data_IF_372074760796
#
_entry.id   IF_372074760796
#
_cell.length_a   1.000
_cell.length_b   1.000
_cell.length_c   1.000
_cell.angle_alpha   90.00
_cell.angle_beta   90.00
_cell.angle_gamma   90.00
#
_symmetry.space_group_name_H-M   'P 1'
#
loop_
_entity.id
_entity.type
_entity.pdbx_description
1 polymer ?
#
# COMPACT_ATOMS: atom_id res chain seq x y z
N UNK A 1 -10.92 6.22 -13.02
CA UNK A 1 -10.40 5.05 -13.39
C UNK A 1 -8.94 5.09 -14.70
N UNK A 2 -9.40 5.71 -16.03
CA UNK A 2 -8.60 5.95 -16.92
C UNK A 2 -7.00 7.10 -16.63
N UNK A 3 -7.16 8.24 -16.05
CA UNK A 3 -7.03 9.00 -15.55
C UNK A 3 -5.49 8.43 -14.57
N UNK A 4 -5.91 7.49 -13.65
CA UNK A 4 -4.80 6.10 -12.87
C UNK A 4 -4.03 5.56 -13.74
N UNK A 5 -4.53 4.74 -15.26
CA UNK A 5 -4.20 3.99 -15.63
C UNK A 5 -3.19 4.31 -16.77
N UNK A 6 -3.37 5.91 -17.58
CA UNK A 6 -2.28 6.26 -18.45
C UNK A 6 -1.23 6.95 -17.81
N UNK A 7 -1.17 7.33 -16.37
CA UNK A 7 -0.12 7.84 -15.63
C UNK A 7 0.13 9.32 -15.66
N UNK A 8 -0.20 10.19 -17.23
CA UNK A 8 0.28 11.11 -17.24
C UNK A 8 -0.75 12.26 -16.96
N UNK A 9 -1.86 11.77 -16.09
CA UNK A 9 -2.64 12.91 -15.58
C UNK A 9 -1.90 13.00 -14.11
N UNK A 10 -1.81 14.55 -13.83
CA UNK A 10 -1.64 14.94 -12.73
C UNK A 10 -2.68 14.99 -11.93
N UNK A 11 -3.92 15.18 -12.21
CA UNK A 11 -4.82 15.53 -11.34
C UNK A 11 -6.00 14.19 -12.23
N UNK A 12 -6.51 13.47 -10.90
CA UNK A 12 -7.30 12.36 -11.04
C UNK A 12 -8.78 13.14 -10.16
N UNK A 13 -9.99 12.99 -10.96
CA UNK A 13 -11.24 13.68 -10.53
C UNK A 13 -11.80 12.81 -9.51
N UNK A 14 -10.68 12.48 -8.20
CA UNK A 14 -11.81 11.38 -7.30
C UNK A 14 -12.94 12.29 -6.38
N UNK A 15 -13.06 13.95 -6.66
CA UNK A 15 -13.98 14.88 -5.99
C UNK A 15 -15.28 14.93 -6.91
N UNK A 16 -15.41 13.79 -8.01
CA UNK A 16 -16.51 14.18 -8.85
C UNK A 16 -17.49 13.52 -8.57
N UNK A 17 -17.79 12.37 -7.49
CA UNK A 17 -18.02 11.66 -6.93
C UNK A 17 -18.42 11.39 -4.98
N UNK A 18 -18.91 11.00 -4.01
CA UNK A 18 -18.91 11.26 -2.82
C UNK A 18 -18.07 9.28 -2.89
N UNK A 19 -18.33 8.63 -3.75
CA UNK A 19 -17.66 7.18 -3.62
C UNK A 19 -16.38 7.09 -4.39
N UNK A 20 -15.93 7.78 -5.40
CA UNK A 20 -14.61 8.20 -5.75
C UNK A 20 -13.94 8.73 -4.81
N UNK A 21 -14.33 9.40 -3.71
CA UNK A 21 -13.41 9.99 -2.58
C UNK A 21 -13.44 9.22 -1.77
N UNK A 22 -14.20 8.68 -1.12
CA UNK A 22 -13.84 7.39 -0.51
C UNK A 22 -13.44 6.17 -0.65
N UNK A 23 -12.88 6.18 -2.25
CA UNK A 23 -11.98 5.12 -2.60
C UNK A 23 -10.94 5.11 -3.14
N UNK A 24 -10.98 6.62 -3.05
CA UNK A 24 -9.39 7.34 -3.53
C UNK A 24 -8.27 6.52 -2.80
N UNK A 25 -8.24 5.97 -1.49
CA UNK A 25 -6.84 4.96 -0.84
C UNK A 25 -7.08 4.16 -1.91
N UNK A 26 -7.77 3.38 -2.12
CA UNK A 26 -8.56 2.02 -2.80
C UNK A 26 -7.66 2.07 -4.43
N UNK A 27 -7.51 3.12 -4.87
CA UNK A 27 -7.66 3.22 -6.26
C UNK A 27 -6.17 4.72 -6.69
N UNK A 28 -5.08 3.78 -6.25
CA UNK A 28 -3.87 4.59 -6.31
C UNK A 28 -3.39 5.27 -5.29
N UNK A 29 -3.51 4.44 -4.04
CA UNK A 29 -3.08 5.06 -2.74
C UNK A 29 -2.45 3.95 -1.71
N UNK A 30 -2.75 4.12 -0.38
CA UNK A 30 -2.01 3.07 0.39
C UNK A 30 -3.18 2.00 0.85
N UNK A 31 -3.67 0.95 -0.28
CA UNK A 31 -4.19 -0.19 -0.07
C UNK A 31 -4.18 -1.05 -0.93
N UNK A 32 -4.23 -2.07 -0.50
CA UNK A 32 -3.54 -3.72 -1.08
C UNK A 32 -5.63 -4.29 -1.49
N UNK A 33 -6.03 -3.31 -2.76
CA UNK A 33 -6.94 -3.61 -3.48
C UNK A 33 -7.31 -5.04 -4.70
N UNK A 34 -8.52 -5.50 -4.61
CA UNK A 34 -9.16 -6.58 -5.33
C UNK A 34 -10.62 -5.93 -5.82
N UNK A 35 -10.71 -6.18 -7.06
CA UNK A 35 -12.02 -5.50 -8.02
C UNK A 35 -12.19 -7.12 -8.23
N UNK A 36 -13.71 -7.34 -8.17
CA UNK A 36 -14.15 -8.47 -8.49
C UNK A 36 -15.35 -8.01 -10.00
N UNK A 37 -14.92 -8.47 -10.66
CA UNK A 37 -16.19 -8.11 -12.01
C UNK A 37 -17.35 -9.46 -12.21
N UNK A 38 -18.49 -9.04 -11.83
CA UNK A 38 -19.48 -9.96 -12.44
C UNK A 38 -20.20 -9.69 -13.72
N UNK A 39 -19.82 -11.15 -14.23
CA UNK A 39 -20.33 -10.65 -15.58
C UNK A 39 -21.46 -12.27 -16.05
N UNK A 40 -22.23 -12.02 -16.54
CA UNK A 40 -23.33 -12.74 -16.76
C UNK A 40 -23.41 -13.79 -18.55
N UNK A 41 -23.15 -14.75 -18.70
CA UNK A 41 -23.06 -15.72 -19.78
C UNK A 41 -23.97 -15.29 -21.03
N UNK A 42 -25.09 -14.96 -20.46
CA UNK A 42 -26.51 -14.52 -21.47
C UNK A 42 -25.85 -13.63 -22.49
N UNK A 43 -26.25 -14.05 -23.58
CA UNK A 43 -26.03 -12.78 -25.26
C UNK A 43 -26.69 -11.65 -25.28
N UNK A 44 -27.59 -11.68 -24.64
CA UNK A 44 -28.39 -10.06 -24.65
C UNK A 44 -27.38 -9.09 -23.55
N UNK A 45 -26.25 -9.86 -22.89
CA UNK A 45 -25.30 -9.17 -22.05
C UNK A 45 -24.42 -9.06 -22.37
N UNK A 46 -24.35 -9.50 -23.41
CA UNK A 46 -22.84 -9.16 -24.23
C UNK A 46 -22.04 -7.88 -24.06
N UNK A 47 -22.58 -6.62 -24.58
CA UNK A 47 -22.05 -5.27 -24.62
C UNK A 47 -22.08 -4.63 -23.23
N UNK A 48 -22.48 -5.12 -22.00
CA UNK A 48 -22.30 -4.91 -20.90
C UNK A 48 -21.47 -6.08 -20.18
N UNK A 49 -21.22 -6.77 -20.73
CA UNK A 49 -19.69 -7.85 -20.03
C UNK A 49 -18.62 -7.57 -20.79
N UNK A 50 -18.93 -6.95 -21.99
CA UNK A 50 -17.35 -6.52 -22.90
C UNK A 50 -16.94 -5.19 -22.20
N UNK A 51 -17.74 -4.42 -21.51
CA UNK A 51 -17.94 -2.96 -21.01
C UNK A 51 -16.90 -3.52 -19.84
N UNK A 52 -17.88 -4.28 -18.93
CA UNK A 52 -17.24 -5.03 -17.58
C UNK A 52 -16.06 -5.07 -17.45
N UNK A 53 -15.24 -6.00 -18.60
CA UNK A 53 -14.31 -6.62 -19.06
C UNK A 53 -13.27 -5.62 -18.90
N UNK A 54 -13.63 -4.59 -20.22
CA UNK A 54 -12.90 -3.50 -20.85
C UNK A 54 -12.44 -2.90 -19.71
N UNK A 55 -13.51 -2.40 -18.63
CA UNK A 55 -13.12 -1.48 -17.03
C UNK A 55 -12.42 -2.53 -16.29
N UNK A 56 -12.69 -3.27 -16.00
CA UNK A 56 -11.62 -3.91 -15.05
C UNK A 56 -10.13 -4.85 -15.25
N UNK A 57 -9.89 -5.23 -16.74
CA UNK A 57 -8.71 -4.55 -17.48
C UNK A 57 -7.71 -3.44 -17.27
N UNK A 58 -8.83 -2.24 -17.18
CA UNK A 58 -7.91 -0.75 -17.15
C UNK A 58 -7.91 -1.09 -15.26
N UNK A 59 -8.97 -1.51 -14.64
CA UNK A 59 -8.40 -1.10 -13.14
C UNK A 59 -6.79 -2.07 -12.82
N UNK A 60 -6.91 -3.11 -13.45
CA UNK A 60 -5.92 -4.29 -13.03
C UNK A 60 -4.47 -3.50 -13.09
N UNK A 61 -4.39 -2.35 -13.92
CA UNK A 61 -3.32 -1.66 -14.37
C UNK A 61 -3.26 -0.62 -13.37
N UNK A 62 -3.79 -0.26 -12.39
CA UNK A 62 -3.56 0.68 -12.10
C UNK A 62 -2.71 -0.16 -10.38
N UNK A 63 -1.45 1.10 -10.27
CA UNK A 63 -0.54 0.76 -9.06
C UNK A 63 -0.74 1.19 -7.86
N UNK A 64 -1.45 0.49 -6.67
CA UNK A 64 -0.95 0.57 -5.84
C UNK A 64 0.40 0.50 -4.95
N UNK A 65 0.72 1.73 -3.46
CA UNK A 65 1.77 1.59 -2.88
C UNK A 65 1.09 1.51 -1.47
N UNK A 66 0.59 0.31 -1.05
CA UNK A 66 0.34 -0.40 0.58
C UNK A 66 1.51 -0.21 1.70
N UNK A 67 1.98 0.99 2.97
CA UNK A 67 2.88 1.10 3.13
C UNK A 67 1.94 0.42 4.83
N UNK A 68 2.75 -0.22 5.29
CA UNK A 68 2.31 -0.58 6.91
C UNK A 68 1.84 0.47 7.40
N UNK A 69 0.89 0.60 7.76
CA UNK A 69 0.09 2.06 8.72
C UNK A 69 0.30 1.65 10.45
N UNK A 70 1.86 1.81 10.70
CA UNK A 70 1.99 1.56 12.13
C UNK A 70 2.04 2.68 13.11
N UNK A 71 1.17 3.17 14.03
CA UNK A 71 1.33 4.32 15.20
C UNK A 71 2.77 4.54 15.15
N UNK A 72 3.26 5.97 14.99
CA UNK A 72 4.46 6.50 14.91
C UNK A 72 5.17 6.43 16.67
N UNK A 73 3.98 6.05 17.27
CA UNK A 73 4.72 6.00 18.75
C UNK A 73 5.20 4.25 18.60
N UNK A 74 4.55 3.66 18.44
CA UNK A 74 4.82 1.96 18.05
C UNK A 74 6.34 2.24 17.34
N UNK A 75 6.26 2.91 16.28
CA UNK A 75 7.57 2.70 15.20
C UNK A 75 8.72 2.91 16.03
N UNK A 76 8.54 4.04 16.67
CA UNK A 76 9.70 4.77 17.10
C UNK A 76 9.92 3.96 18.69
N UNK A 77 9.46 3.45 19.43
CA UNK A 77 9.24 2.71 20.82
C UNK A 77 10.12 1.28 20.25
N UNK A 78 9.55 0.45 18.48
CA UNK A 78 10.78 -0.82 18.35
C UNK A 78 12.09 0.21 17.76
N UNK A 79 12.20 0.93 17.48
CA UNK A 79 13.51 1.68 16.87
C UNK A 79 13.98 2.31 18.14
N UNK A 80 13.72 2.36 19.23
CA UNK A 80 13.91 2.51 20.72
C UNK A 80 14.58 1.32 21.28
N UNK A 81 13.85 0.27 20.98
CA UNK A 81 14.11 -1.29 21.48
C UNK A 81 15.35 -1.77 20.96
N UNK A 82 15.40 -1.73 19.75
CA UNK A 82 16.33 -2.05 18.65
C UNK A 82 17.53 -1.61 19.11
N UNK A 83 17.85 -0.12 19.10
CA UNK A 83 18.87 0.33 19.48
C UNK A 83 19.27 0.33 20.83
N UNK A 84 18.67 0.33 22.06
CA UNK A 84 18.64 0.19 23.32
C UNK A 84 19.59 -2.17 23.58
N UNK A 85 18.92 -2.55 22.34
CA UNK A 85 19.47 -4.00 22.35
C UNK A 85 20.86 -4.00 22.00
N UNK A 86 20.89 -3.35 20.65
CA UNK A 86 22.55 -3.04 20.16
C UNK A 86 23.48 -2.15 21.36
N UNK A 87 23.38 -1.02 21.76
CA UNK A 87 23.95 -0.68 23.15
C UNK A 87 24.55 -1.67 23.64
N UNK A 88 23.14 -2.32 24.27
CA UNK A 88 23.43 -3.57 25.47
C UNK A 88 24.63 -4.28 25.01
N UNK A 89 24.34 -5.18 23.65
CA UNK A 89 25.45 -5.97 23.11
C UNK A 89 26.85 -5.29 23.07
N UNK A 90 27.05 -3.86 22.77
CA UNK A 90 28.37 -3.27 22.53
C UNK A 90 28.80 -3.06 23.86
N UNK A 91 27.88 -3.03 24.91
CA UNK A 91 28.59 -2.56 26.57
C UNK A 91 28.77 -4.21 27.11
N UNK A 92 28.10 -5.45 26.69
CA UNK A 92 28.56 -6.26 26.92
C UNK A 92 30.14 -7.05 26.47
N UNK A 93 29.92 -6.66 24.76
CA UNK A 93 31.36 -6.98 24.40
C UNK A 93 32.64 -6.04 24.97
N UNK A 94 32.86 -4.78 25.14
CA UNK A 94 33.35 -4.04 26.47
C UNK A 94 33.30 -4.37 27.51
N UNK A 95 32.57 -5.05 28.09
CA UNK A 95 32.83 -5.78 29.47
C UNK A 95 33.58 -7.02 29.59
N UNK A 96 33.39 -7.48 28.44
CA UNK A 96 33.87 -8.97 27.96
C UNK A 96 35.55 -8.84 27.56
N UNK A 97 36.24 -7.20 27.73
CA UNK A 97 37.77 -6.96 27.03
C UNK A 97 37.86 -7.05 28.56
N UNK A 98 39.32 -8.13 28.45
CA UNK A 98 40.09 -8.42 29.86
C UNK A 98 40.35 -6.65 30.17
N UNK A 99 40.57 -6.57 31.60
CA UNK A 99 41.35 -5.57 31.78
C UNK A 99 42.65 -5.73 31.61
N UNK A 100 43.55 -4.76 31.04
CA UNK A 100 45.10 -4.79 30.84
C UNK A 100 45.32 -4.91 32.23
N UNK A 101 45.78 -6.11 32.77
CA UNK A 101 47.06 -5.95 34.12
C UNK A 101 47.53 -4.54 34.40
N UNK A 102 47.10 -4.20 35.47
CA UNK A 102 48.03 -2.96 36.25
C UNK A 102 48.26 -3.35 37.53
#
# INVERSE_FOLDING_TARGET
>A
ISALVDGKSQHVPYRDSKLTRILQDSLGGNTKTVMCANCGPAGYNYDETLSTLRYANRAKNIKNKPVINEDPKDAMLREYQEEIAKLKEQLSQIKMAPEPDA
#
